data_IF_136518997615
#
_entry.id   IF_136518997615
#
_cell.length_a   1.000
_cell.length_b   1.000
_cell.length_c   1.000
_cell.angle_alpha   90.00
_cell.angle_beta   90.00
_cell.angle_gamma   90.00
#
_symmetry.space_group_name_H-M   'P 1'
#
loop_
_entity.id
_entity.type
_entity.pdbx_description
1 polymer ?
#
# COMPACT_ATOMS: atom_id res chain seq x y z
N UNK A 1 17.51 -4.55 -11.46
CA UNK A 1 17.82 -3.52 -10.40
C UNK A 1 18.01 -4.14 -8.88
N UNK A 2 19.16 -3.79 -8.13
CA UNK A 2 19.25 -4.27 -6.67
C UNK A 2 18.05 -4.94 -5.85
N UNK A 3 17.10 -3.29 -6.09
CA UNK A 3 15.83 -3.77 -4.98
C UNK A 3 15.04 -4.35 -5.14
N UNK A 4 14.96 -4.57 -6.56
CA UNK A 4 13.67 -5.53 -6.96
C UNK A 4 14.27 -6.88 -6.33
N UNK A 5 15.82 -7.37 -6.50
CA UNK A 5 16.30 -8.49 -5.82
C UNK A 5 15.98 -8.65 -4.31
N UNK A 6 16.30 -7.76 -3.33
CA UNK A 6 16.01 -7.75 -2.48
C UNK A 6 14.69 -8.22 -1.85
N UNK A 7 13.81 -7.43 -2.63
CA UNK A 7 12.10 -7.09 -2.70
C UNK A 7 11.43 -8.69 -2.93
N UNK A 8 11.60 -9.73 -4.05
CA UNK A 8 11.72 -10.95 -4.19
C UNK A 8 12.26 -11.70 -2.90
N UNK A 9 13.37 -11.53 -2.44
CA UNK A 9 13.72 -12.26 -0.89
C UNK A 9 13.02 -11.82 -0.03
N UNK A 10 12.14 -11.20 -0.01
CA UNK A 10 11.62 -10.56 1.05
C UNK A 10 12.31 -9.96 2.37
N UNK A 11 13.40 -9.17 1.70
CA UNK A 11 14.36 -8.59 2.73
C UNK A 11 13.56 -6.87 2.78
N UNK A 12 12.92 -6.60 3.28
CA UNK A 12 12.00 -5.40 2.87
C UNK A 12 12.61 -3.72 3.30
N UNK A 13 13.72 -4.45 4.03
CA UNK A 13 14.97 -3.15 5.05
C UNK A 13 15.53 -2.57 3.44
N UNK A 14 16.62 -4.06 3.36
CA UNK A 14 17.27 -3.72 1.83
C UNK A 14 17.01 -3.33 1.08
N UNK A 15 15.26 -3.74 0.31
CA UNK A 15 14.54 -3.23 -0.36
C UNK A 15 14.44 -1.63 -0.67
N UNK A 16 13.97 -1.41 0.86
CA UNK A 16 13.39 0.28 1.48
C UNK A 16 14.58 0.69 1.18
N UNK A 17 15.97 0.92 1.61
CA UNK A 17 17.08 1.04 1.77
C UNK A 17 17.82 1.40 0.29
N UNK A 18 17.47 1.05 -0.63
CA UNK A 18 17.86 0.44 -2.31
C UNK A 18 16.79 1.40 -2.70
N UNK A 19 15.79 1.42 -2.73
CA UNK A 19 14.85 2.55 -3.22
C UNK A 19 14.92 3.78 -3.09
N UNK A 20 14.65 4.41 -1.88
CA UNK A 20 15.22 5.31 -1.52
C UNK A 20 16.26 6.24 -2.04
N UNK A 21 17.12 5.30 -2.36
CA UNK A 21 18.50 6.22 -3.12
C UNK A 21 18.16 6.23 -4.31
N UNK A 22 17.30 5.43 -4.88
CA UNK A 22 16.74 6.02 -6.42
C UNK A 22 17.06 7.60 -6.84
N UNK A 23 16.95 7.67 -7.94
CA UNK A 23 16.74 9.00 -8.67
C UNK A 23 16.09 9.44 -9.06
N UNK A 24 14.80 10.92 -8.63
CA UNK A 24 13.60 10.94 -9.47
C UNK A 24 12.63 10.52 -10.30
N UNK A 25 13.96 10.47 -11.35
CA UNK A 25 13.03 9.74 -12.99
C UNK A 25 12.79 8.32 -12.72
N UNK A 26 13.59 7.54 -11.92
CA UNK A 26 13.78 6.12 -11.67
C UNK A 26 12.65 6.13 -10.31
N UNK A 27 12.08 7.05 -9.25
CA UNK A 27 11.35 6.70 -8.92
C UNK A 27 9.83 7.31 -9.02
N UNK A 28 9.87 7.71 -10.47
CA UNK A 28 8.83 8.02 -11.02
C UNK A 28 7.73 6.89 -10.98
N UNK A 29 8.67 5.73 -11.66
CA UNK A 29 8.05 4.60 -12.31
C UNK A 29 7.16 4.13 -10.86
N UNK A 30 6.15 3.89 -11.60
CA UNK A 30 4.74 3.42 -10.80
C UNK A 30 5.11 1.70 -9.89
N UNK A 31 5.46 1.29 -10.59
CA UNK A 31 6.19 -0.68 -10.14
C UNK A 31 7.12 -0.13 -9.02
N UNK A 32 7.87 0.75 -8.99
CA UNK A 32 8.75 0.86 -8.04
C UNK A 32 8.26 1.92 -6.86
N UNK A 33 7.39 3.00 -7.22
CA UNK A 33 6.86 3.14 -5.64
C UNK A 33 6.36 2.15 -4.65
N UNK A 34 5.18 1.26 -6.04
CA UNK A 34 4.58 0.23 -5.00
C UNK A 34 5.17 -0.43 -3.87
N UNK A 35 6.29 -0.79 -4.68
CA UNK A 35 7.21 -1.87 -3.89
C UNK A 35 7.99 -1.09 -2.88
N UNK A 36 8.65 0.07 -2.86
CA UNK A 36 8.54 0.72 -1.77
C UNK A 36 7.44 0.94 -0.99
N UNK A 37 6.13 1.19 -1.31
CA UNK A 37 4.73 1.26 -0.12
C UNK A 37 5.02 0.02 0.29
N UNK A 38 5.03 -0.76 -0.20
CA UNK A 38 4.58 -2.63 0.69
C UNK A 38 6.02 -2.47 1.61
N UNK A 39 7.35 -2.12 0.95
CA UNK A 39 8.57 -1.91 2.16
C UNK A 39 8.26 -1.54 3.15
N UNK A 40 7.61 0.03 2.91
CA UNK A 40 7.31 0.77 4.27
C UNK A 40 6.36 0.29 4.84
N UNK A 41 5.61 -0.61 4.85
CA UNK A 41 4.70 -1.20 5.62
C UNK A 41 5.06 -2.72 6.87
N UNK A 42 6.37 -3.00 5.98
CA UNK A 42 6.69 -4.17 7.28
C UNK A 42 8.16 -3.26 7.34
N UNK A 43 8.51 -2.47 7.32
CA UNK A 43 9.56 -1.64 8.13
C UNK A 43 8.50 -0.73 9.08
N UNK A 44 7.62 -0.77 9.14
CA UNK A 44 6.54 0.37 10.02
C UNK A 44 6.74 1.80 9.86
N UNK A 45 7.03 1.95 8.28
CA UNK A 45 6.89 3.47 8.16
C UNK A 45 5.70 3.84 7.54
N UNK A 46 4.58 3.66 7.88
CA UNK A 46 3.60 3.38 7.71
C UNK A 46 2.91 4.86 7.06
N UNK A 47 3.25 6.08 7.78
CA UNK A 47 2.95 7.50 7.20
C UNK A 47 3.40 7.90 6.16
N UNK A 48 4.93 7.49 5.91
CA UNK A 48 5.49 7.15 4.37
C UNK A 48 4.65 6.94 3.79
N UNK A 49 4.33 5.29 4.07
CA UNK A 49 3.43 4.50 2.81
C UNK A 49 2.19 5.19 2.42
N UNK A 50 1.82 5.29 3.07
CA UNK A 50 0.57 6.31 2.85
C UNK A 50 0.66 7.90 2.62
N UNK A 51 1.73 8.89 2.17
CA UNK A 51 1.84 9.50 1.83
C UNK A 51 2.26 9.29 0.26
N UNK A 52 3.30 8.12 0.06
CA UNK A 52 3.49 7.82 -1.12
C UNK A 52 2.15 7.29 -1.83
N UNK A 53 1.51 6.97 -1.29
CA UNK A 53 0.14 6.02 -1.69
C UNK A 53 -1.28 7.11 -1.79
N UNK A 54 -0.94 8.51 -1.30
CA UNK A 54 -1.02 9.55 -1.83
C UNK A 54 -1.19 10.81 -2.79
N UNK A 55 0.72 10.91 -3.31
CA UNK A 55 0.73 10.91 -4.23
C UNK A 55 0.98 9.71 -5.86
N UNK A 56 1.12 8.57 -4.98
CA UNK A 56 0.09 7.99 -6.38
C UNK A 56 -0.98 8.63 -6.68
N UNK A 57 -2.31 8.31 -5.82
CA UNK A 57 -3.40 8.50 -6.34
C UNK A 57 -3.68 9.99 -7.60
N UNK A 58 -2.89 10.51 -6.46
CA UNK A 58 -3.05 11.63 -6.83
C UNK A 58 -2.10 12.24 -8.46
N UNK A 59 -1.62 11.96 -8.55
CA UNK A 59 -0.36 12.18 -9.99
C UNK A 59 -0.82 10.70 -10.90
N UNK A 60 -1.75 10.12 -10.60
CA UNK A 60 -2.27 9.08 -11.79
C UNK A 60 -3.39 8.38 -11.16
N UNK A 61 -4.63 8.29 -11.04
CA UNK A 61 -5.66 7.97 -10.79
C UNK A 61 -6.16 6.38 -10.95
N UNK A 62 -6.12 6.42 -12.31
CA UNK A 62 -6.08 5.14 -12.80
C UNK A 62 -5.01 3.97 -12.68
N UNK A 63 -4.32 3.81 -12.11
CA UNK A 63 -3.09 2.92 -12.09
C UNK A 63 -3.64 2.03 -10.79
N UNK A 64 -3.92 2.45 -9.81
CA UNK A 64 -3.62 1.63 -8.64
C UNK A 64 -5.07 0.72 -8.34
N UNK A 65 -6.13 1.27 -8.83
CA UNK A 65 -7.48 0.66 -9.35
C UNK A 65 -7.40 -0.70 -10.19
N UNK A 66 -6.94 -0.10 -11.52
CA UNK A 66 -6.83 -1.08 -12.76
C UNK A 66 -6.06 -2.23 -12.60
N UNK A 67 -5.17 -2.56 -11.79
CA UNK A 67 -4.48 -3.04 -11.66
C UNK A 67 -4.55 -4.56 -11.60
N UNK A 68 -4.82 -5.88 -12.48
CA UNK A 68 -4.78 -6.95 -12.74
C UNK A 68 -4.11 -7.78 -11.40
N UNK A 69 -4.22 -8.55 -10.67
CA UNK A 69 -3.71 -9.32 -9.87
C UNK A 69 -2.71 -10.27 -9.94
N UNK A 70 -2.75 -10.36 -11.77
CA UNK A 70 -2.31 -11.37 -12.33
C UNK A 70 -0.21 -10.84 -12.65
N UNK A 71 -0.04 -9.47 -11.90
CA UNK A 71 1.64 -9.77 -11.85
C UNK A 71 2.09 -10.94 -11.16
N UNK A 72 2.54 -11.70 -11.26
CA UNK A 72 2.92 -12.67 -10.26
C UNK A 72 3.92 -12.68 -9.31
N UNK A 73 4.72 -11.71 -9.01
CA UNK A 73 5.34 -11.47 -7.79
C UNK A 73 4.89 -10.56 -6.61
N UNK A 74 3.45 -9.82 -6.45
CA UNK A 74 3.19 -9.34 -5.25
C UNK A 74 3.32 -9.71 -4.63
N UNK A 75 3.99 -9.72 -3.03
CA UNK A 75 3.91 -10.48 -1.47
C UNK A 75 3.06 -10.33 -0.44
N UNK A 76 1.67 -9.75 -1.59
CA UNK A 76 0.36 -9.22 -0.52
C UNK A 76 -0.34 -10.07 -0.01
N UNK A 77 -0.72 -11.19 -1.10
CA UNK A 77 -1.40 -12.19 -0.11
C UNK A 77 -0.69 -12.83 1.20
N UNK A 78 0.58 -13.32 0.78
CA UNK A 78 1.57 -13.94 1.80
C UNK A 78 1.31 -12.72 3.36
N UNK A 79 1.59 -11.57 3.00
CA UNK A 79 1.91 -10.90 3.80
C UNK A 79 0.76 -10.38 4.66
N UNK A 80 -0.24 -9.85 3.70
CA UNK A 80 -1.63 -9.89 4.91
C UNK A 80 -2.24 -11.46 5.70
N UNK A 81 -1.74 -12.37 5.07
CA UNK A 81 -1.83 -13.68 5.78
C UNK A 81 -1.58 -13.47 6.99
N UNK A 82 0.26 -13.67 7.23
CA UNK A 82 1.53 -13.47 7.87
C UNK A 82 0.78 -12.06 9.01
N UNK A 83 -0.04 -10.92 8.86
CA UNK A 83 0.10 -10.44 9.87
C UNK A 83 -1.68 -10.58 10.44
N UNK A 84 -2.56 -11.28 9.32
CA UNK A 84 -3.86 -12.03 10.10
C UNK A 84 -3.88 -12.76 11.08
N UNK A 85 -3.11 -13.71 10.75
CA UNK A 85 -2.10 -15.07 11.32
C UNK A 85 -1.28 -14.72 12.72
N UNK A 86 -1.14 -13.43 12.83
CA UNK A 86 -0.13 -12.50 13.89
C UNK A 86 1.69 -13.29 14.15
N UNK A 87 1.71 -14.00 13.19
CA UNK A 87 3.00 -13.91 12.28
C UNK A 87 4.27 -12.68 12.27
N UNK A 88 3.19 -11.41 11.73
CA UNK A 88 3.84 -9.98 12.03
C UNK A 88 2.44 -9.27 12.41
N UNK A 89 3.02 -8.69 13.52
CA UNK A 89 2.93 -8.13 14.20
C UNK A 89 2.89 -6.35 14.48
N UNK A 90 2.34 -5.12 14.36
CA UNK A 90 2.72 -4.01 15.09
C UNK A 90 2.21 -3.80 15.95
N UNK A 91 2.82 -2.94 16.85
CA UNK A 91 2.50 -2.25 18.23
C UNK A 91 1.42 -1.86 18.52
N UNK A 92 0.74 -0.90 17.65
CA UNK A 92 -0.90 -0.87 17.59
C UNK A 92 -1.88 -1.13 16.36
N UNK A 93 -2.96 -1.65 16.69
CA UNK A 93 -4.20 -2.23 16.32
C UNK A 93 -4.45 -1.30 14.81
N UNK A 94 -4.04 -0.14 14.86
CA UNK A 94 -4.01 0.90 13.84
C UNK A 94 -3.18 0.23 12.77
N UNK A 95 -2.34 0.39 13.36
CA UNK A 95 -1.12 0.14 12.46
C UNK A 95 -0.88 -1.48 11.99
N UNK A 96 -2.05 -2.47 12.27
CA UNK A 96 -2.10 -3.47 11.32
C UNK A 96 -3.36 -3.15 10.34
N UNK A 97 -4.28 -2.79 11.00
CA UNK A 97 -5.36 -2.12 10.01
C UNK A 97 -5.07 -1.28 8.93
N UNK A 98 -4.05 -0.67 9.31
CA UNK A 98 -3.77 0.32 8.25
C UNK A 98 -2.53 -0.62 6.92
N UNK A 99 -1.61 -1.39 7.29
CA UNK A 99 -1.03 -2.26 6.83
C UNK A 99 -1.85 -2.98 5.92
N UNK A 100 -3.20 -3.75 6.33
CA UNK A 100 -3.39 -4.66 5.98
C UNK A 100 -4.48 -3.70 4.72
N UNK A 101 -4.98 -2.26 4.96
CA UNK A 101 -5.77 -1.75 4.13
C UNK A 101 -4.95 -1.53 2.87
N UNK A 102 -3.71 -1.27 3.32
CA UNK A 102 -2.46 -0.66 1.62
C UNK A 102 -2.54 -2.37 1.72
N UNK A 103 -2.51 -3.20 1.72
CA UNK A 103 -1.53 -4.29 0.82
C UNK A 103 -2.98 -4.51 0.45
N UNK A 104 -4.28 -4.93 0.87
CA UNK A 104 -5.57 -5.17 0.26
C UNK A 104 -5.76 -4.34 -0.54
N UNK A 105 -5.07 -3.17 -0.95
CA UNK A 105 -5.71 -2.26 -1.79
C UNK A 105 -5.29 -2.72 -3.24
N UNK A 106 -4.13 -3.84 -3.41
CA UNK A 106 -3.84 -4.36 -4.48
C UNK A 106 -3.99 -5.57 -4.78
N UNK A 107 -4.81 -5.88 -3.72
CA UNK A 107 -5.73 -7.58 -4.02
C UNK A 107 -7.07 -7.18 -4.00
N UNK A 108 -7.52 -6.47 -3.43
CA UNK A 108 -9.56 -6.63 -3.27
C UNK A 108 -9.51 -4.59 -2.54
N UNK A 109 -10.08 -3.64 -3.58
CA UNK A 109 -10.29 -2.18 -3.01
C UNK A 109 -11.18 -2.42 -1.96
N UNK A 110 -12.20 -3.58 -1.93
CA UNK A 110 -13.16 -3.39 -0.88
C UNK A 110 -13.06 -3.68 0.01
N UNK A 111 -12.45 -5.00 0.05
CA UNK A 111 -11.80 -5.34 1.66
C UNK A 111 -10.77 -4.52 1.86
N UNK A 112 -9.99 -3.76 1.58
CA UNK A 112 -8.65 -2.31 1.45
C UNK A 112 -9.99 -1.02 1.98
N UNK A 113 -10.53 -1.00 2.14
CA UNK A 113 -11.82 0.20 2.14
C UNK A 113 -12.45 -0.46 3.89
N UNK A 114 -12.67 -1.54 3.84
CA UNK A 114 -13.28 -1.92 5.36
C UNK A 114 -11.99 -1.73 6.16
N UNK A 115 -10.71 -2.48 5.97
CA UNK A 115 -9.62 -2.17 6.92
C UNK A 115 -9.26 -0.89 6.68
N UNK A 116 -9.09 -0.04 6.12
CA UNK A 116 -8.92 1.98 6.34
C UNK A 116 -10.33 1.98 7.45
N UNK A 117 -11.19 1.64 6.98
CA UNK A 117 -12.28 2.32 7.81
C UNK A 117 -11.82 1.46 9.55
N UNK A 118 -11.48 0.52 9.90
CA UNK A 118 -10.98 -0.12 11.07
C UNK A 118 -9.85 0.68 11.51
N UNK A 119 -9.11 1.07 10.51
CA UNK A 119 -7.39 2.12 11.31
C UNK A 119 -8.25 3.10 11.89
N UNK A 120 -9.38 3.99 10.65
CA UNK A 120 -10.08 5.11 11.20
C UNK A 120 -10.70 5.31 12.58
N UNK A 121 -11.33 4.56 12.83
CA UNK A 121 -12.31 4.14 14.00
C UNK A 121 -11.31 3.81 15.29
N UNK A 122 -10.25 3.43 15.23
CA UNK A 122 -9.48 3.27 16.32
C UNK A 122 -8.66 4.57 16.48
N UNK A 123 -8.47 5.74 15.40
CA UNK A 123 -7.73 7.06 15.05
C UNK A 123 -8.20 7.91 14.13
N UNK A 124 -9.50 8.61 14.50
CA UNK A 124 -10.22 9.31 13.93
C UNK A 124 -9.56 10.85 13.44
N UNK A 125 -8.82 11.40 14.42
CA UNK A 125 -8.10 12.48 13.95
C UNK A 125 -6.86 12.44 13.29
N UNK A 126 -6.38 11.07 12.28
CA UNK A 126 -5.28 10.96 11.37
C UNK A 126 -6.20 11.68 9.82
N UNK A 127 -5.77 12.82 9.55
CA UNK A 127 -6.29 13.58 8.51
C UNK A 127 -4.88 13.09 7.08
N UNK A 128 -4.43 12.30 7.26
CA UNK A 128 -3.27 11.55 5.85
C UNK A 128 -4.53 10.62 6.08
N UNK A 129 -4.67 9.67 6.96
CA UNK A 129 -5.39 8.34 6.45
C UNK A 129 -6.75 8.78 6.40
N UNK A 130 -7.25 9.47 7.21
CA UNK A 130 -8.85 10.42 5.96
C UNK A 130 -8.56 11.08 4.82
N UNK A 131 -7.65 11.06 4.40
CA UNK A 131 -7.39 11.88 3.14
C UNK A 131 -7.27 10.67 1.89
N UNK A 132 -6.20 9.67 2.43
CA UNK A 132 -6.13 8.50 1.29
C UNK A 132 -7.13 7.73 1.49
N UNK A 133 -8.02 7.34 2.67
CA UNK A 133 -9.38 6.77 2.35
C UNK A 133 -10.91 7.17 1.69
N UNK A 134 -10.38 8.89 1.74
CA UNK A 134 -11.49 9.60 1.16
C UNK A 134 -10.92 9.55 -0.48
N UNK A 135 -9.39 9.62 -0.66
CA UNK A 135 -9.26 9.51 -2.01
C UNK A 135 -9.58 7.92 -2.62
N UNK A 136 -8.97 6.71 -1.81
CA UNK A 136 -9.40 5.66 -2.76
C UNK A 136 -11.06 5.68 -2.98
N UNK A 137 -11.91 6.21 -2.00
CA UNK A 137 -13.10 5.61 -1.72
C UNK A 137 -13.43 6.54 -3.20
N UNK A 138 -13.48 8.07 -3.56
CA UNK A 138 -13.59 7.97 -4.84
C UNK A 138 -13.30 7.12 -5.85
N UNK A 139 -12.02 6.79 -5.90
CA UNK A 139 -11.59 6.26 -7.38
C UNK A 139 -12.52 5.04 -7.40
N UNK A 140 -12.55 4.39 -6.11
CA UNK A 140 -13.13 3.11 -6.52
C UNK A 140 -14.99 3.27 -6.59
N UNK A 141 -15.61 4.50 -6.63
CA UNK A 141 -16.82 4.54 -7.52
C UNK A 141 -17.10 5.15 -8.74
N UNK A 142 -15.52 5.62 -9.15
CA UNK A 142 -15.61 5.80 -10.51
C UNK A 142 -15.41 5.02 -11.39
N UNK A 143 -14.76 4.11 -10.88
CA UNK A 143 -14.42 2.36 -11.24
C UNK A 143 -16.04 2.01 -12.15
N UNK A 144 -16.81 1.89 -11.18
CA UNK A 144 -17.67 1.20 -10.84
C UNK A 144 -18.84 1.77 -12.15
N UNK A 145 -18.34 3.43 -12.41
CA UNK A 145 -19.55 4.07 -13.45
C UNK A 145 -18.79 3.66 -14.40
N UNK A 146 -17.52 2.99 -14.89
CA UNK A 146 -16.71 2.41 -16.29
C UNK A 146 -17.22 1.41 -17.06
N UNK A 147 -18.12 0.98 -15.84
CA UNK A 147 -18.01 -1.01 -16.32
C UNK A 147 -19.94 -1.18 -17.03
N UNK A 148 -20.52 0.02 -16.71
CA UNK A 148 -21.84 0.22 -17.28
C UNK A 148 -21.70 0.95 -18.77
#
# INVERSE_FOLDING_TARGET
MLGNHYFQLKNFILAEDTYERLLPAELANLKVKRKLIICYTQTNKLSKALQLLIDLIEQDSSTIIQFNSREEDCPCNDLIFQIESGIITYPLYQDSYLALGILWLYCNYRTSLNYFQMAIKENPNNDLLNKAFNLIKKLSKQNILQTN
#
